data_IF_570157561499
#
_entry.id   IF_570157561499
#
_cell.length_a   1.000
_cell.length_b   1.000
_cell.length_c   1.000
_cell.angle_alpha   90.00
_cell.angle_beta   90.00
_cell.angle_gamma   90.00
#
_symmetry.space_group_name_H-M   'P 1'
#
loop_
_entity.id
_entity.type
_entity.pdbx_description
1 polymer ?
#
# COMPACT_ATOMS: atom_id res chain seq x y z
N UNK A 1 17.61 8.25 2.11
CA UNK A 1 16.26 8.66 2.44
C UNK A 1 15.31 8.08 4.03
N UNK A 2 14.80 8.48 4.99
CA UNK A 2 14.42 7.76 5.86
C UNK A 2 13.25 6.73 4.72
N UNK A 3 12.98 5.28 5.71
CA UNK A 3 12.45 4.29 5.48
C UNK A 3 11.23 4.60 5.75
N UNK A 4 9.95 4.60 5.22
CA UNK A 4 8.15 4.74 5.78
C UNK A 4 7.96 3.18 6.23
N UNK A 5 7.62 2.77 7.23
CA UNK A 5 7.08 1.70 7.67
C UNK A 5 5.43 1.94 7.20
N UNK A 6 5.50 0.85 6.83
CA UNK A 6 3.91 0.43 6.61
C UNK A 6 2.94 0.79 7.88
N UNK A 7 3.77 0.37 8.64
CA UNK A 7 2.64 0.75 10.02
C UNK A 7 2.47 2.22 10.12
N UNK A 8 2.82 3.00 9.05
CA UNK A 8 2.55 4.55 9.56
C UNK A 8 0.78 4.53 8.66
N UNK A 9 0.80 3.70 8.13
CA UNK A 9 -0.70 4.02 7.16
C UNK A 9 -2.03 3.22 8.38
N UNK A 10 -2.67 3.72 8.00
CA UNK A 10 -3.92 2.74 9.00
C UNK A 10 -5.29 2.19 7.68
N UNK A 11 -4.33 1.01 7.70
CA UNK A 11 -4.67 0.09 7.29
C UNK A 11 -5.90 -0.80 8.04
N UNK A 12 -7.05 -1.70 6.93
CA UNK A 12 -7.23 -2.54 7.67
C UNK A 12 -7.10 -3.59 8.38
N UNK A 13 -7.07 -4.27 9.68
CA UNK A 13 -6.46 -5.25 9.76
C UNK A 13 -6.28 -6.39 9.45
N UNK A 14 -6.81 -6.83 8.94
CA UNK A 14 -6.61 -8.11 8.15
C UNK A 14 -5.21 -7.97 7.41
N UNK A 15 -5.63 -6.83 6.15
CA UNK A 15 -4.31 -6.40 5.52
C UNK A 15 -3.13 -5.84 6.66
N UNK A 16 -3.18 -5.36 7.44
CA UNK A 16 -2.14 -4.86 8.32
C UNK A 16 -1.25 -6.30 8.32
N UNK A 17 -2.24 -7.42 9.12
CA UNK A 17 -1.28 -8.70 9.73
C UNK A 17 -1.21 -9.36 8.38
N UNK A 18 -1.47 -8.96 7.72
CA UNK A 18 -0.95 -9.80 6.12
C UNK A 18 0.23 -9.17 5.80
N UNK A 19 0.49 -8.04 5.17
CA UNK A 19 1.57 -7.08 5.10
C UNK A 19 2.73 -7.77 6.13
N UNK A 20 2.32 -7.57 7.83
CA UNK A 20 3.52 -7.91 8.50
C UNK A 20 4.10 -9.39 8.25
N UNK A 21 3.13 -10.49 8.55
CA UNK A 21 3.42 -11.89 7.83
C UNK A 21 4.11 -12.09 6.49
N UNK A 22 4.42 -11.07 5.70
CA UNK A 22 4.96 -11.27 4.81
C UNK A 22 6.41 -10.59 4.53
N UNK A 23 6.42 -9.78 5.88
CA UNK A 23 7.52 -9.26 6.54
C UNK A 23 8.01 -7.88 5.73
N UNK A 24 6.82 -7.36 5.10
CA UNK A 24 6.79 -5.89 4.64
C UNK A 24 6.78 -5.09 5.72
N UNK A 25 8.22 -4.49 6.13
CA UNK A 25 7.98 -3.54 7.23
C UNK A 25 8.21 -2.36 7.15
N UNK A 26 8.96 -1.82 5.75
CA UNK A 26 9.71 -0.85 5.04
C UNK A 26 8.65 -0.54 3.41
N UNK A 27 8.45 0.44 3.15
CA UNK A 27 7.43 0.58 1.75
C UNK A 27 9.06 0.99 0.83
N UNK A 28 9.13 0.46 -0.35
CA UNK A 28 10.06 0.91 -1.46
C UNK A 28 9.32 2.27 -1.87
N UNK A 29 10.63 3.26 -2.45
CA UNK A 29 10.43 4.24 -2.29
C UNK A 29 8.94 4.72 -3.50
N UNK A 30 8.42 4.57 -4.56
CA UNK A 30 7.76 4.13 -5.16
C UNK A 30 6.39 3.83 -4.73
N UNK A 31 5.91 2.90 -4.00
CA UNK A 31 4.96 2.28 -2.68
C UNK A 31 4.71 4.19 -1.41
N UNK A 32 5.97 4.41 -1.00
CA UNK A 32 5.82 5.54 -0.06
C UNK A 32 5.20 6.40 -0.83
N UNK A 33 5.51 7.02 -1.76
CA UNK A 33 4.83 8.19 -3.06
C UNK A 33 3.22 7.64 -3.07
N UNK A 34 3.21 6.68 -3.73
CA UNK A 34 1.67 6.11 -4.39
C UNK A 34 0.65 6.18 -2.98
N UNK A 35 1.13 5.21 -2.44
CA UNK A 35 0.45 4.80 -0.70
C UNK A 35 -0.05 6.04 -0.23
N UNK A 36 0.39 7.07 0.17
CA UNK A 36 -0.23 8.32 0.80
C UNK A 36 -1.17 8.83 -0.14
N UNK A 37 -1.02 8.86 -1.64
CA UNK A 37 -2.17 9.27 -2.26
C UNK A 37 -3.37 8.34 -2.64
N UNK A 38 -3.28 6.81 -2.87
CA UNK A 38 -4.04 6.25 -3.42
C UNK A 38 -4.86 5.71 -2.13
N UNK A 39 -4.50 5.36 -0.85
CA UNK A 39 -5.10 4.85 0.38
C UNK A 39 -6.22 6.51 0.66
N UNK A 40 -5.70 7.60 0.52
CA UNK A 40 -6.83 8.75 0.91
C UNK A 40 -7.68 8.96 -0.43
N UNK A 41 -7.68 7.65 -1.31
CA UNK A 41 -8.58 7.81 -2.25
C UNK A 41 -8.03 8.53 -4.03
N UNK A 42 -7.10 8.91 -3.80
CA UNK A 42 -6.64 10.01 -5.30
C UNK A 42 -6.29 9.09 -5.96
N UNK A 43 -6.47 9.24 -7.50
CA UNK A 43 -5.80 8.93 -9.09
C UNK A 43 -4.47 8.91 -8.74
N UNK A 44 -3.31 8.12 -8.89
CA UNK A 44 -2.03 8.21 -9.16
C UNK A 44 -1.81 7.69 -10.62
N UNK A 45 -0.80 8.09 -11.61
CA UNK A 45 0.15 7.37 -12.13
C UNK A 45 1.39 7.33 -11.70
N UNK A 46 1.67 6.17 -11.72
CA UNK A 46 3.43 5.45 -11.11
C UNK A 46 3.72 4.88 -12.31
N UNK A 47 5.53 5.63 -12.78
CA UNK A 47 6.39 4.99 -13.35
C UNK A 47 7.52 4.68 -12.95
N UNK A 48 7.78 3.30 -13.03
CA UNK A 48 8.94 2.71 -11.64
C UNK A 48 9.61 1.61 -12.67
N UNK A 49 10.02 1.17 -12.85
CA UNK A 49 11.10 -0.17 -13.22
C UNK A 49 10.35 -1.50 -12.59
N UNK A 50 10.63 -2.72 -13.07
CA UNK A 50 9.90 -3.97 -12.98
C UNK A 50 10.94 -4.22 -11.46
N UNK A 51 9.95 -5.30 -10.58
CA UNK A 51 10.88 -5.18 -9.30
C UNK A 51 10.69 -4.69 -8.00
N UNK A 52 10.00 -3.07 -8.33
CA UNK A 52 10.05 -1.65 -7.18
C UNK A 52 8.95 -1.71 -6.54
N UNK A 53 7.88 -3.19 -6.69
CA UNK A 53 6.96 -3.15 -5.20
C UNK A 53 5.71 -2.55 -6.18
N UNK A 54 5.31 -2.03 -7.24
CA UNK A 54 4.40 -1.31 -7.83
C UNK A 54 3.19 -2.09 -7.32
N UNK A 55 3.18 -3.60 -7.66
CA UNK A 55 2.30 -4.53 -7.74
C UNK A 55 1.25 -4.30 -6.17
N UNK A 56 2.24 -4.34 -5.49
CA UNK A 56 2.05 -4.63 -3.99
C UNK A 56 1.07 -2.96 -3.81
N UNK A 57 1.82 -2.13 -4.20
CA UNK A 57 1.33 -0.52 -4.08
C UNK A 57 -0.07 -0.88 -4.61
N UNK A 58 -0.51 -1.17 -5.37
CA UNK A 58 -2.04 -1.16 -6.32
C UNK A 58 -2.85 -1.91 -5.48
N UNK A 59 -2.22 -3.53 -4.82
CA UNK A 59 -3.03 -4.54 -4.48
C UNK A 59 -3.34 -4.34 -3.16
N UNK A 60 -2.64 -3.64 -2.51
CA UNK A 60 -2.98 -2.62 -1.20
C UNK A 60 -3.90 -1.90 -1.18
N UNK A 61 -3.55 -1.34 -2.00
CA UNK A 61 -5.29 0.16 -2.24
C UNK A 61 -6.11 -0.84 -2.08
N UNK A 62 -6.51 -1.68 -3.46
CA UNK A 62 -7.72 -2.57 -3.72
C UNK A 62 -8.08 -3.18 -2.87
N UNK A 63 -6.96 -3.87 -2.08
CA UNK A 63 -7.67 -4.53 -0.77
C UNK A 63 -8.32 -3.81 0.41
N UNK A 64 -7.70 -2.97 0.80
CA UNK A 64 -7.75 -1.96 1.71
C UNK A 64 -9.42 -1.49 1.44
N UNK A 65 -9.30 -0.42 0.17
CA UNK A 65 -10.81 -0.33 0.00
C UNK A 65 -11.92 -1.41 -0.09
N UNK A 66 -11.56 -2.42 -0.45
CA UNK A 66 -12.46 -3.59 -0.85
C UNK A 66 -13.09 -4.12 0.90
N UNK A 67 -11.92 -3.93 2.03
CA UNK A 67 -12.48 -4.53 3.45
C UNK A 67 -12.92 -3.19 3.77
N UNK A 68 -12.98 -1.99 3.32
CA UNK A 68 -13.59 -0.68 4.27
C UNK A 68 -14.94 -0.25 3.33
N UNK A 69 -14.52 -0.68 2.46
CA UNK A 69 -16.35 -0.64 1.38
C UNK A 69 -16.27 -1.90 0.73
N UNK A 70 -17.43 -3.01 1.08
CA UNK A 70 -17.61 -4.20 0.47
C UNK A 70 -18.64 -4.34 -0.44
N UNK A 71 -18.28 -4.89 -1.43
CA UNK A 71 -19.29 -4.69 -2.39
C UNK A 71 -19.99 -5.64 -2.17
N UNK A 72 -21.93 -5.18 -2.63
CA UNK A 72 -23.01 -5.29 -2.47
C UNK A 72 -23.49 -6.61 -3.23
#
# INVERSE_FOLDING_TARGET
>A
QPKLPFSTFDLQKPLADAIKKMGFEYCTPIQAQSLVHTLAGHDVTGKAQTGTGKTAAFLITIINDLLSNPIE
#
